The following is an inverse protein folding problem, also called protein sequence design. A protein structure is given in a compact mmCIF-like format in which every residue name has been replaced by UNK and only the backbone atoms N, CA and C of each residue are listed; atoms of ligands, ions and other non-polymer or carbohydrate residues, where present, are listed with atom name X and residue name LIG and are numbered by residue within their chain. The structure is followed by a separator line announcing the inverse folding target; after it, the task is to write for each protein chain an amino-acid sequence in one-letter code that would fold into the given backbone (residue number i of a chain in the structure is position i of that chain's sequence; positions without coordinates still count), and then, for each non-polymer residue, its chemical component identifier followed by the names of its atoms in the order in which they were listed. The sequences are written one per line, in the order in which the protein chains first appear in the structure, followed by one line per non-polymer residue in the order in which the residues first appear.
data_IF_859411750039
#
_entry.id   IF_859411750039
#
_cell.length_a   1.000
_cell.length_b   1.000
_cell.length_c   1.000
_cell.angle_alpha   90.00
_cell.angle_beta   90.00
_cell.angle_gamma   90.00
#
_symmetry.space_group_name_H-M   'P 1'
#
loop_
_entity.id
_entity.type
_entity.pdbx_description
1 polymer ?
#
# COMPACT_ATOMS: atom_id res chain seq x y z
N UNK A 1 21.02 1.03 -51.25
CA UNK A 1 20.16 0.23 -50.58
C UNK A 1 20.23 -0.41 -49.74
N UNK A 2 21.15 -0.88 -48.70
CA UNK A 2 21.80 -1.66 -47.64
C UNK A 2 20.62 -0.23 -46.79
N UNK A 3 20.92 0.85 -46.28
CA UNK A 3 20.80 1.80 -45.97
C UNK A 3 19.30 2.23 -45.44
N UNK A 4 18.06 1.78 -46.20
CA UNK A 4 16.61 1.75 -45.99
C UNK A 4 16.40 0.58 -45.27
N UNK A 5 16.94 -0.64 -45.31
CA UNK A 5 16.60 -1.28 -44.31
C UNK A 5 17.35 -1.09 -42.92
N UNK A 6 18.64 -0.82 -43.15
CA UNK A 6 18.64 -0.18 -41.42
C UNK A 6 17.75 0.29 -41.21
N UNK A 7 17.46 1.82 -42.01
CA UNK A 7 16.76 2.84 -41.12
C UNK A 7 15.58 2.12 -40.94
N UNK A 8 14.79 1.04 -41.50
CA UNK A 8 13.47 0.70 -41.17
C UNK A 8 13.49 -0.06 -39.85
N UNK A 9 14.62 -0.90 -39.81
CA UNK A 9 14.44 -2.14 -38.28
C UNK A 9 15.32 -0.53 -37.55
N UNK A 10 15.39 0.43 -37.32
CA UNK A 10 15.76 1.62 -36.43
C UNK A 10 14.47 2.08 -35.95
N UNK A 11 13.68 2.41 -36.82
CA UNK A 11 12.44 2.80 -36.68
C UNK A 11 11.50 1.76 -36.30
N UNK A 12 11.37 0.69 -36.18
CA UNK A 12 10.69 -0.24 -36.12
C UNK A 12 11.29 -0.60 -34.39
N UNK A 13 12.57 -0.89 -33.91
CA UNK A 13 13.12 -0.91 -33.06
C UNK A 13 13.08 0.44 -32.00
N UNK A 14 12.82 1.55 -32.22
CA UNK A 14 12.36 2.69 -31.53
C UNK A 14 10.83 2.41 -31.65
N UNK A 15 9.62 2.21 -32.09
CA UNK A 15 8.55 2.00 -31.98
C UNK A 15 8.29 1.08 -30.82
N UNK A 16 9.13 -0.36 -31.06
CA UNK A 16 9.26 -1.44 -30.21
C UNK A 16 9.41 -0.85 -28.81
N UNK A 17 11.00 0.04 -28.54
CA UNK A 17 11.00 0.38 -27.60
C UNK A 17 10.30 1.67 -26.54
N UNK A 18 9.23 2.83 -27.41
CA UNK A 18 8.72 3.42 -27.23
C UNK A 18 7.19 2.35 -26.43
N UNK A 19 6.68 1.38 -27.34
CA UNK A 19 6.00 0.56 -26.89
C UNK A 19 6.01 -0.10 -25.50
N UNK A 20 7.50 -0.46 -25.52
CA UNK A 20 7.79 -1.25 -23.93
C UNK A 20 7.52 0.09 -23.09
N UNK A 21 8.31 0.87 -23.36
CA UNK A 21 8.03 2.16 -22.03
C UNK A 21 7.43 2.69 -21.37
N UNK A 22 6.19 2.51 -22.67
CA UNK A 22 4.77 2.86 -22.59
C UNK A 22 3.93 1.86 -21.67
N UNK A 23 4.63 0.94 -21.65
CA UNK A 23 3.36 -0.51 -21.18
C UNK A 23 4.74 -0.79 -19.44
N UNK A 24 5.36 0.01 -19.47
CA UNK A 24 6.12 -0.28 -18.28
C UNK A 24 5.38 1.41 -17.39
N UNK A 25 5.78 2.56 -17.76
CA UNK A 25 4.92 3.33 -17.53
C UNK A 25 3.44 3.31 -16.94
N UNK A 26 2.50 2.31 -17.57
CA UNK A 26 1.30 1.92 -17.20
C UNK A 26 1.08 1.08 -16.09
N UNK A 27 2.10 -0.17 -15.72
CA UNK A 27 2.53 -1.09 -14.77
C UNK A 27 2.95 -0.80 -13.67
N UNK A 28 3.51 0.86 -14.05
CA UNK A 28 4.34 1.30 -12.80
C UNK A 28 3.43 2.54 -12.27
N UNK A 29 2.27 2.70 -12.99
CA UNK A 29 1.00 3.35 -13.02
C UNK A 29 0.07 2.45 -11.67
N UNK A 30 -0.33 1.58 -12.30
CA UNK A 30 -1.13 0.35 -11.63
C UNK A 30 -0.87 -0.06 -10.13
N UNK A 31 0.78 -0.16 -10.43
CA UNK A 31 1.82 -0.72 -9.00
C UNK A 31 1.40 1.06 -7.99
N UNK A 32 1.78 1.75 -8.18
CA UNK A 32 1.64 2.98 -7.47
C UNK A 32 0.10 2.88 -6.90
N UNK A 33 -1.18 3.04 -8.00
CA UNK A 33 -2.22 3.01 -7.28
C UNK A 33 -2.53 1.75 -6.49
N UNK A 34 -1.75 0.44 -6.37
CA UNK A 34 -2.17 -0.58 -5.46
C UNK A 34 -1.30 0.13 -4.08
N UNK A 35 -0.11 0.22 -3.92
CA UNK A 35 0.56 0.90 -3.23
C UNK A 35 -0.32 1.87 -2.24
N UNK A 36 -1.11 2.53 -3.21
CA UNK A 36 -1.97 3.82 -2.38
C UNK A 36 -3.25 3.40 -1.49
N UNK A 37 -3.37 2.27 -2.23
CA UNK A 37 -4.79 1.31 -1.96
C UNK A 37 -4.05 0.56 -0.27
N UNK A 38 -3.17 -0.25 -0.15
CA UNK A 38 -2.47 -0.68 0.55
C UNK A 38 -2.25 0.13 1.66
N UNK A 39 -1.98 1.85 1.87
CA UNK A 39 -1.22 2.35 2.83
C UNK A 39 -2.86 2.87 3.73
N UNK A 40 -3.90 3.20 2.80
CA UNK A 40 -5.21 3.33 3.04
C UNK A 40 -5.55 2.32 4.30
N UNK A 41 -5.70 1.36 3.62
CA UNK A 41 -6.38 0.01 4.42
C UNK A 41 -5.21 0.15 5.88
N UNK A 42 -3.68 0.15 5.86
CA UNK A 42 -2.96 0.37 7.17
C UNK A 42 -3.69 1.17 7.68
N UNK A 43 -3.63 2.54 7.48
CA UNK A 43 -4.22 3.50 8.34
C UNK A 43 -5.45 3.20 9.15
N UNK A 44 -6.35 2.60 8.14
CA UNK A 44 -7.61 2.16 8.94
C UNK A 44 -7.30 0.94 10.06
N UNK A 45 -6.66 -0.20 9.67
CA UNK A 45 -5.87 -1.01 10.51
C UNK A 45 -5.64 -0.93 11.90
N UNK A 46 -4.58 0.40 11.73
CA UNK A 46 -3.73 1.08 12.65
C UNK A 46 -4.86 1.86 13.96
N UNK A 47 -6.01 2.47 13.47
CA UNK A 47 -6.85 3.09 13.97
C UNK A 47 -7.73 1.92 14.65
N UNK A 48 -7.90 0.98 14.03
CA UNK A 48 -8.90 -0.27 14.84
C UNK A 48 -7.79 -0.61 15.85
N UNK A 49 -6.66 -0.83 15.80
CA UNK A 49 -5.74 -1.34 16.57
C UNK A 49 -5.60 -0.63 17.99
N UNK A 50 -5.46 0.95 17.61
CA UNK A 50 -5.53 1.90 18.38
C UNK A 50 -6.59 2.13 19.33
N UNK A 51 -7.84 1.76 19.09
CA UNK A 51 -9.24 1.52 19.52
C UNK A 51 -9.47 0.38 20.51
N UNK A 52 -8.67 -0.70 19.76
CA UNK A 52 -8.76 -1.41 20.65
C UNK A 52 -7.93 -1.61 21.99
N UNK A 53 -6.76 -1.15 21.87
CA UNK A 53 -5.53 -0.96 22.74
C UNK A 53 -6.25 -0.21 23.91
N UNK A 54 -6.83 0.74 23.62
CA UNK A 54 -7.92 1.92 24.35
C UNK A 54 -9.11 1.12 25.20
N UNK A 55 -9.59 0.69 24.92
CA UNK A 55 -10.76 -0.35 25.14
C UNK A 55 -10.06 -1.27 25.92
N UNK A 56 -8.93 -2.11 26.02
CA UNK A 56 -8.57 -3.07 26.96
C UNK A 56 -7.90 -2.22 27.85
N UNK A 57 -7.47 -1.20 27.90
CA UNK A 57 -7.00 -0.60 28.93
C UNK A 57 -8.16 0.20 29.85
N UNK A 58 -9.15 0.40 29.37
CA UNK A 58 -10.20 0.86 29.90
C UNK A 58 -10.97 -0.68 31.14
N UNK A 59 -11.00 -1.65 29.96
CA UNK A 59 -11.68 -2.87 30.81
C UNK A 59 -10.57 -3.23 31.72
N UNK A 60 -9.08 -3.35 31.84
CA UNK A 60 -7.90 -2.91 32.22
C UNK A 60 -8.25 -2.21 33.82
N UNK A 61 -8.47 -0.63 33.95
CA UNK A 61 -8.55 -0.06 34.97
C UNK A 61 -10.14 -0.12 35.45
N UNK A 62 -11.09 -1.07 34.89
CA UNK A 62 -12.69 -1.46 35.27
C UNK A 62 -12.32 -2.53 36.34
N UNK A 63 -11.45 -3.75 36.31
CA UNK A 63 -11.12 -4.51 37.13
C UNK A 63 -9.99 -4.17 38.02
N UNK A 64 -8.82 -3.52 37.86
CA UNK A 64 -8.45 -2.50 38.92
C UNK A 64 -9.38 -2.30 40.03
N UNK A 65 -10.30 -0.95 39.70
CA UNK A 65 -11.16 -0.40 40.42
C UNK A 65 -11.70 -1.95 41.51
N UNK A 66 -12.62 -3.27 40.65
CA UNK A 66 -13.13 -3.75 41.43
C UNK A 66 -12.11 -4.57 42.48
N UNK A 67 -10.87 -4.92 42.13
CA UNK A 67 -10.08 -5.63 42.80
C UNK A 67 -9.94 -4.87 44.27
N UNK A 68 -9.87 -3.10 44.09
CA UNK A 68 -9.80 -2.65 45.17
C UNK A 68 -11.24 -2.79 45.87
N UNK A 69 -12.15 -2.08 45.31
CA UNK A 69 -13.43 -2.47 46.09
C UNK A 69 -13.55 -3.73 46.83
N UNK A 70 -12.96 -4.79 46.33
CA UNK A 70 -13.30 -6.27 46.95
C UNK A 70 -12.15 -6.37 48.14
N UNK A 71 -10.95 -5.29 47.93
CA UNK A 71 -9.59 -5.40 49.05
C UNK A 71 -10.20 -4.39 50.33
N UNK A 72 -11.33 -3.77 50.43
CA UNK A 72 -11.73 -3.15 50.70
C UNK A 72 -12.99 -3.21 51.96
N UNK A 73 -13.30 -4.52 51.35
CA UNK A 73 -14.46 -5.34 52.23
C UNK A 73 -13.26 -6.34 53.22
#
# INVERSE_FOLDING_TARGET
MEDKTKIFVKIQDYEDIKDILSLMSEKIGHARALLEKINSIRAKEEAVISKWSDEVKEVESKLDDINKSLSDI
#
